data_IF_979029727800
#
_entry.id   IF_979029727800
#
_cell.length_a   1.000
_cell.length_b   1.000
_cell.length_c   1.000
_cell.angle_alpha   90.00
_cell.angle_beta   90.00
_cell.angle_gamma   90.00
#
_symmetry.space_group_name_H-M   'P 1'
#
loop_
_entity.id
_entity.type
_entity.pdbx_description
1 polymer ?
#
# COMPACT_ATOMS: atom_id res chain seq x y z
N UNK A 1 -58.25 -38.10 -22.79
CA UNK A 1 -58.34 -37.07 -21.47
C UNK A 1 -56.75 -37.43 -20.15
N UNK A 2 -55.65 -37.97 -20.56
CA UNK A 2 -54.68 -38.24 -19.88
C UNK A 2 -53.39 -38.09 -20.02
N UNK A 3 -53.02 -36.50 -20.79
CA UNK A 3 -51.71 -36.37 -21.27
C UNK A 3 -51.21 -34.96 -20.39
N UNK A 4 -52.53 -34.40 -20.50
CA UNK A 4 -52.24 -32.80 -20.00
C UNK A 4 -51.81 -32.58 -18.45
N UNK A 5 -52.78 -33.65 -17.66
CA UNK A 5 -52.01 -33.60 -15.80
C UNK A 5 -50.41 -34.07 -15.57
N UNK A 6 -49.79 -35.19 -16.60
CA UNK A 6 -48.69 -35.29 -16.51
C UNK A 6 -47.26 -34.20 -16.63
N UNK A 7 -47.84 -33.23 -17.13
CA UNK A 7 -46.54 -32.46 -17.72
C UNK A 7 -46.97 -30.81 -16.67
N UNK A 8 -48.03 -30.63 -15.97
CA UNK A 8 -48.25 -29.97 -15.30
C UNK A 8 -47.22 -30.24 -13.97
N UNK A 9 -47.53 -31.86 -13.49
CA UNK A 9 -46.88 -31.67 -12.21
C UNK A 9 -44.97 -31.89 -12.09
N UNK A 10 -45.05 -32.09 -13.05
CA UNK A 10 -43.01 -32.25 -13.66
C UNK A 10 -42.21 -30.03 -13.97
N UNK A 11 -43.57 -29.73 -13.78
CA UNK A 11 -42.94 -28.26 -13.93
C UNK A 11 -42.90 -27.10 -12.06
N UNK A 12 -44.07 -27.81 -12.01
CA UNK A 12 -44.40 -27.10 -10.49
C UNK A 12 -43.62 -28.23 -9.45
N UNK A 13 -43.30 -29.10 -9.51
CA UNK A 13 -42.43 -29.80 -8.80
C UNK A 13 -40.61 -29.42 -8.66
N UNK A 14 -40.14 -28.59 -9.31
CA UNK A 14 -38.64 -27.95 -9.95
C UNK A 14 -38.40 -26.99 -8.87
N UNK A 15 -39.93 -26.54 -8.92
CA UNK A 15 -39.46 -24.96 -7.82
C UNK A 15 -39.03 -24.78 -6.51
N UNK A 16 -39.05 -25.97 -5.90
CA UNK A 16 -38.88 -26.02 -4.32
C UNK A 16 -37.60 -26.27 -4.26
N UNK A 17 -36.48 -26.55 -4.73
CA UNK A 17 -35.34 -27.21 -4.67
C UNK A 17 -34.37 -26.08 -4.85
N UNK A 18 -34.72 -24.80 -4.96
CA UNK A 18 -33.67 -23.79 -4.91
C UNK A 18 -34.28 -22.72 -4.29
N UNK A 19 -35.24 -23.00 -2.94
CA UNK A 19 -34.70 -21.77 -2.00
C UNK A 19 -34.47 -22.31 -0.39
N UNK A 20 -32.98 -23.17 -0.47
CA UNK A 20 -32.39 -23.12 0.84
C UNK A 20 -31.39 -22.11 0.61
N UNK A 21 -31.09 -21.53 1.81
CA UNK A 21 -29.85 -20.63 2.13
C UNK A 21 -29.02 -19.97 0.91
N UNK A 22 -29.57 -18.15 0.95
CA UNK A 22 -28.71 -17.08 0.65
C UNK A 22 -29.06 -16.04 1.40
N UNK A 23 -28.98 -16.36 3.11
CA UNK A 23 -29.07 -15.32 3.58
C UNK A 23 -27.81 -14.55 3.80
N UNK A 24 -27.57 -13.60 2.30
CA UNK A 24 -26.53 -12.76 2.30
C UNK A 24 -27.07 -11.48 2.87
N UNK A 25 -26.12 -11.61 4.32
CA UNK A 25 -26.29 -9.84 4.62
C UNK A 25 -25.64 -9.20 4.06
N UNK A 26 -26.56 -8.08 3.53
CA UNK A 26 -26.21 -7.01 2.76
C UNK A 26 -25.80 -6.32 3.99
N UNK A 27 -24.28 -6.63 4.45
CA UNK A 27 -23.19 -5.29 5.17
C UNK A 27 -23.91 -3.97 4.53
N UNK A 28 -24.54 -3.14 5.33
CA UNK A 28 -24.58 -1.45 4.60
C UNK A 28 -23.02 -1.36 3.91
N UNK A 29 -23.02 -1.27 2.70
CA UNK A 29 -22.23 -0.83 2.20
C UNK A 29 -21.87 0.27 2.08
N UNK A 30 -21.35 0.74 2.85
CA UNK A 30 -20.82 2.27 3.07
C UNK A 30 -19.77 2.70 1.94
N UNK A 31 -20.74 2.87 0.54
CA UNK A 31 -20.24 3.29 -0.39
C UNK A 31 -19.13 4.63 -0.02
N UNK A 32 -18.24 3.93 0.43
CA UNK A 32 -16.80 5.11 1.00
C UNK A 32 -16.22 5.20 -0.39
N UNK A 33 -16.64 6.57 -1.00
CA UNK A 33 -15.17 6.98 -2.32
C UNK A 33 -14.54 6.00 -3.20
N UNK A 34 -15.14 5.62 -4.24
CA UNK A 34 -14.52 5.33 -5.69
C UNK A 34 -13.37 6.29 -5.80
N UNK A 35 -13.17 7.67 -5.09
CA UNK A 35 -12.10 8.51 -5.59
C UNK A 35 -11.32 8.02 -4.89
N UNK A 36 -10.79 7.22 -3.67
CA UNK A 36 -9.67 6.87 -3.27
C UNK A 36 -9.15 5.77 -4.17
N UNK A 37 -10.10 4.72 -4.27
CA UNK A 37 -9.83 3.54 -5.14
C UNK A 37 -9.35 3.78 -6.34
N UNK A 38 -9.62 4.81 -7.60
CA UNK A 38 -9.70 4.79 -8.56
C UNK A 38 -8.40 5.99 -8.85
N UNK A 39 -8.31 6.59 -8.51
CA UNK A 39 -6.95 7.62 -7.83
C UNK A 39 -5.65 7.12 -7.47
N UNK A 40 -5.58 6.12 -6.24
CA UNK A 40 -4.71 5.80 -5.47
C UNK A 40 -4.20 4.27 -6.67
N UNK A 41 -5.62 3.58 -6.99
CA UNK A 41 -4.72 2.47 -7.72
C UNK A 41 -4.43 3.28 -9.12
N UNK A 42 -4.42 4.67 -10.08
CA UNK A 42 -3.81 5.14 -11.15
C UNK A 42 -2.57 5.36 -10.42
N UNK A 43 -2.49 6.17 -9.70
CA UNK A 43 -1.17 6.29 -8.70
C UNK A 43 -0.18 5.08 -8.81
N UNK A 44 -0.38 4.34 -8.29
CA UNK A 44 0.34 2.79 -7.60
C UNK A 44 0.37 1.78 -8.96
N UNK A 45 -0.61 2.18 -9.70
CA UNK A 45 0.14 1.37 -11.09
C UNK A 45 1.01 2.72 -11.87
N UNK A 46 1.20 4.01 -11.97
CA UNK A 46 2.50 4.32 -12.62
C UNK A 46 3.36 4.90 -11.85
N UNK A 47 3.53 4.00 -10.40
CA UNK A 47 4.39 4.33 -9.49
C UNK A 47 4.99 2.86 -9.89
N UNK A 48 4.43 1.81 -10.06
CA UNK A 48 5.10 0.18 -10.56
C UNK A 48 5.54 0.12 -12.01
N UNK A 49 5.34 1.43 -12.89
CA UNK A 49 5.49 1.34 -14.54
C UNK A 49 6.65 2.18 -13.83
N UNK A 50 7.26 2.49 -13.49
CA UNK A 50 8.53 3.71 -13.27
C UNK A 50 9.60 3.02 -12.39
N UNK A 51 8.82 2.36 -11.44
CA UNK A 51 10.64 1.76 -10.42
C UNK A 51 11.39 1.04 -11.14
N UNK A 52 11.18 0.02 -12.23
CA UNK A 52 12.28 -0.72 -13.12
C UNK A 52 13.30 0.23 -13.62
N UNK A 53 12.50 1.63 -14.40
CA UNK A 53 13.55 2.55 -15.37
C UNK A 53 14.36 3.44 -14.19
N UNK A 54 14.39 3.30 -12.59
CA UNK A 54 15.21 4.19 -11.91
C UNK A 54 16.33 3.36 -11.19
N UNK A 55 17.90 3.70 -10.90
CA UNK A 55 19.07 3.25 -10.30
C UNK A 55 18.41 3.36 -8.96
N UNK A 56 17.96 4.20 -8.08
CA UNK A 56 17.53 4.66 -7.23
C UNK A 56 15.84 5.01 -6.62
N UNK A 57 15.74 4.55 -5.37
CA UNK A 57 14.52 4.57 -5.10
C UNK A 57 14.63 5.45 -3.43
N UNK A 58 13.99 6.57 -3.63
CA UNK A 58 14.26 7.37 -2.30
C UNK A 58 12.44 7.57 -1.32
N UNK A 59 11.93 6.60 -0.62
CA UNK A 59 11.13 6.36 0.54
C UNK A 59 11.34 7.66 1.18
N UNK A 60 9.97 8.17 1.45
CA UNK A 60 9.92 9.16 2.53
C UNK A 60 8.82 8.62 2.97
N UNK A 61 9.21 8.67 4.39
CA UNK A 61 8.14 8.40 5.57
C UNK A 61 8.20 9.52 6.69
N UNK A 62 7.11 9.12 7.06
CA UNK A 62 6.97 10.36 8.41
C UNK A 62 7.60 9.75 9.64
N UNK A 63 8.54 10.57 9.95
CA UNK A 63 9.58 10.46 11.31
C UNK A 63 8.60 9.72 13.07
N UNK A 64 7.67 10.55 13.30
CA UNK A 64 6.73 9.84 14.18
C UNK A 64 6.16 8.60 14.26
N UNK A 65 6.09 7.94 13.20
CA UNK A 65 5.18 6.56 12.18
C UNK A 65 6.17 5.79 11.15
N UNK A 66 7.45 5.27 11.62
CA UNK A 66 8.38 5.50 10.36
C UNK A 66 7.79 3.77 10.05
N UNK A 67 7.18 3.00 10.66
CA UNK A 67 6.47 1.75 10.30
C UNK A 67 5.26 1.82 9.70
N UNK A 68 4.29 2.46 10.10
CA UNK A 68 3.13 2.88 9.97
C UNK A 68 2.78 4.11 8.76
N UNK A 69 3.74 4.55 8.14
CA UNK A 69 3.85 5.06 6.93
C UNK A 69 4.44 4.63 5.71
N UNK A 70 4.79 3.46 6.26
CA UNK A 70 5.12 2.77 4.61
C UNK A 70 4.84 2.67 3.54
N UNK A 71 4.91 2.47 2.77
CA UNK A 71 3.93 1.74 1.27
C UNK A 71 3.80 0.79 0.87
N UNK A 72 3.35 0.16 1.16
CA UNK A 72 3.69 -1.83 1.31
C UNK A 72 3.69 -2.43 -0.55
N UNK A 73 3.42 -1.53 -1.39
CA UNK A 73 3.46 -1.88 -2.85
C UNK A 73 4.99 -1.59 -2.84
N UNK A 74 5.97 -0.67 -2.09
CA UNK A 74 7.09 -0.80 -1.86
C UNK A 74 7.82 -2.09 -1.79
N UNK A 75 7.59 -2.95 -1.01
CA UNK A 75 7.84 -4.54 -0.70
C UNK A 75 7.48 -5.25 -1.27
N UNK A 76 7.07 -5.28 -2.51
CA UNK A 76 6.91 -6.17 -3.27
C UNK A 76 7.88 -5.89 -4.96
N UNK A 77 8.31 -4.62 -4.88
CA UNK A 77 9.49 -4.74 -5.43
C UNK A 77 10.87 -5.13 -5.46
N UNK A 78 11.36 -6.17 -5.80
CA UNK A 78 12.68 -6.64 -5.77
C UNK A 78 13.92 -5.96 -6.74
N UNK A 79 13.23 -4.91 -7.30
CA UNK A 79 14.33 -3.96 -8.15
C UNK A 79 15.36 -4.05 -7.88
N UNK A 80 16.70 -4.36 -8.97
CA UNK A 80 17.76 -3.94 -9.01
C UNK A 80 18.25 -2.53 -8.35
N UNK A 81 17.67 -1.69 -8.36
CA UNK A 81 17.33 0.08 -7.81
C UNK A 81 17.89 -0.50 -6.59
N UNK A 82 18.75 0.74 -5.99
CA UNK A 82 18.76 0.77 -4.63
C UNK A 82 17.56 1.36 -4.00
N UNK A 83 17.44 1.20 -2.55
CA UNK A 83 16.32 2.10 -1.85
C UNK A 83 17.45 2.98 -0.58
N UNK A 84 16.80 3.93 -0.24
CA UNK A 84 16.98 4.71 0.69
C UNK A 84 15.85 5.55 1.36
N UNK A 85 15.64 5.08 2.33
CA UNK A 85 14.53 5.46 3.64
C UNK A 85 14.83 6.67 3.84
N UNK A 86 13.83 7.38 4.15
CA UNK A 86 13.71 9.22 4.04
C UNK A 86 13.02 9.40 5.21
N UNK A 87 13.46 9.46 6.71
CA UNK A 87 12.31 10.14 7.65
C UNK A 87 12.29 11.84 7.40
N UNK A 88 11.03 12.02 7.36
CA UNK A 88 11.03 13.34 6.94
C UNK A 88 10.45 13.87 8.37
N UNK A 89 10.50 15.36 8.83
CA UNK A 89 9.42 16.06 9.75
C UNK A 89 10.50 15.40 10.91
N UNK A 90 11.66 15.48 10.91
CA UNK A 90 12.47 15.08 12.25
C UNK A 90 12.25 16.20 13.49
N UNK A 91 11.75 16.90 12.78
CA UNK A 91 11.89 18.19 14.11
C UNK A 91 10.42 18.08 15.19
N UNK A 92 9.46 17.61 13.92
CA UNK A 92 8.38 16.90 15.14
C UNK A 92 8.32 15.44 15.76
N UNK A 93 9.62 14.60 15.65
CA UNK A 93 9.55 13.58 16.31
C UNK A 93 10.09 13.83 17.16
N UNK A 94 10.55 13.07 18.60
CA UNK A 94 10.87 12.65 19.48
C UNK A 94 12.14 12.10 19.33
N UNK A 95 13.46 13.09 19.85
CA UNK A 95 14.91 13.18 19.31
C UNK A 95 15.48 11.30 19.84
N UNK A 96 14.85 10.94 20.87
CA UNK A 96 15.39 9.57 21.65
C UNK A 96 14.73 8.58 20.56
N UNK A 97 13.18 8.69 20.34
CA UNK A 97 13.33 7.73 19.10
C UNK A 97 13.33 7.87 17.75
N UNK A 98 13.85 8.35 17.63
CA UNK A 98 14.27 8.66 15.87
C UNK A 98 15.79 8.24 15.69
N UNK A 99 16.65 8.10 16.56
CA UNK A 99 18.11 7.94 16.90
C UNK A 99 17.45 5.88 17.06
N UNK A 100 16.45 5.39 17.52
CA UNK A 100 16.53 4.37 17.83
C UNK A 100 15.78 4.11 16.67
N UNK A 101 14.97 4.89 15.64
CA UNK A 101 14.33 4.29 14.30
C UNK A 101 15.45 4.24 13.38
N UNK A 102 16.60 5.35 13.42
CA UNK A 102 17.07 5.30 12.44
C UNK A 102 18.57 3.82 12.73
N UNK A 103 18.68 3.61 14.33
CA UNK A 103 19.47 2.29 14.64
C UNK A 103 18.50 0.84 13.88
N UNK A 104 17.31 1.08 14.18
CA UNK A 104 16.61 -0.05 13.70
C UNK A 104 17.05 -0.47 12.29
N UNK A 105 16.78 1.14 11.22
CA UNK A 105 17.27 0.45 9.72
C UNK A 105 18.24 0.18 8.84
N UNK A 106 19.50 0.81 10.05
CA UNK A 106 20.74 0.48 9.88
C UNK A 106 20.73 -1.19 10.39
N UNK A 107 19.97 -1.61 11.48
CA UNK A 107 20.33 -3.26 12.12
C UNK A 107 19.66 -3.78 11.11
N UNK A 108 18.83 -3.90 10.31
CA UNK A 108 17.77 -4.30 8.85
C UNK A 108 18.42 -3.62 7.75
N UNK A 109 19.52 -3.77 7.62
CA UNK A 109 20.46 -3.39 6.47
C UNK A 109 19.76 -2.26 5.90
N UNK A 110 19.01 -1.56 6.07
CA UNK A 110 18.51 -0.47 5.23
C UNK A 110 18.87 1.08 5.32
N UNK A 111 19.56 1.46 4.49
CA UNK A 111 19.97 3.15 4.95
C UNK A 111 19.04 3.78 5.13
N UNK A 112 19.32 5.16 6.02
CA UNK A 112 17.81 5.55 6.75
C UNK A 112 18.71 6.83 7.25
N UNK A 113 18.28 8.09 6.27
CA UNK A 113 18.74 9.30 6.99
C UNK A 113 17.23 10.23 7.54
N UNK A 114 17.58 10.84 8.57
CA UNK A 114 16.37 11.58 9.46
C UNK A 114 16.70 13.22 8.34
N UNK A 115 15.53 13.41 8.33
CA UNK A 115 15.55 15.11 7.69
C UNK A 115 14.34 16.28 7.96
N UNK A 116 14.68 17.02 7.82
CA UNK A 116 13.52 18.29 7.72
C UNK A 116 13.39 18.65 6.55
N UNK A 117 12.62 18.68 5.65
CA UNK A 117 12.48 18.88 4.46
C UNK A 117 11.88 20.16 4.36
N UNK A 118 11.58 20.97 5.43
CA UNK A 118 11.84 23.16 5.56
C UNK A 118 12.91 23.14 5.49
N UNK A 119 14.18 22.43 6.15
CA UNK A 119 15.77 22.89 6.33
C UNK A 119 16.26 22.19 4.92
N UNK A 120 16.65 23.12 4.36
CA UNK A 120 17.35 23.19 3.32
C UNK A 120 19.29 21.98 3.54
N UNK A 121 19.83 22.73 4.71
CA UNK A 121 20.58 22.19 5.18
C UNK A 121 20.63 20.08 5.61
N UNK A 122 19.97 19.59 5.95
CA UNK A 122 19.34 18.37 6.29
C UNK A 122 19.00 17.43 4.92
N UNK A 123 18.74 18.32 3.90
CA UNK A 123 18.33 17.69 2.30
C UNK A 123 19.70 17.54 1.75
N UNK A 124 20.83 18.18 1.93
CA UNK A 124 22.19 18.29 1.38
C UNK A 124 23.08 16.86 2.31
N UNK A 125 22.04 16.57 3.20
CA UNK A 125 23.20 15.10 3.74
C UNK A 125 22.38 14.14 3.10
N UNK A 126 21.48 14.06 2.27
CA UNK A 126 21.00 12.72 1.55
C UNK A 126 21.32 12.92 0.20
N UNK A 127 21.90 14.13 -0.19
CA UNK A 127 22.22 14.39 -1.37
C UNK A 127 23.48 13.94 -1.75
N UNK A 128 24.90 14.26 -0.80
CA UNK A 128 25.85 13.58 -0.61
C UNK A 128 26.65 12.61 -0.88
N UNK A 129 25.35 11.95 -0.10
CA UNK A 129 25.73 9.97 -0.36
C UNK A 129 26.11 9.16 -1.84
N UNK A 130 25.15 10.07 -3.13
CA UNK A 130 25.70 9.46 -4.12
C UNK A 130 26.61 9.73 -4.94
N UNK A 131 27.38 11.22 -4.31
CA UNK A 131 28.92 10.96 -4.45
C UNK A 131 29.91 10.22 -4.25
N UNK A 132 29.58 9.62 -3.06
CA UNK A 132 30.62 8.53 -2.54
C UNK A 132 30.33 7.37 -2.83
N UNK A 133 29.24 6.64 -3.32
CA UNK A 133 29.14 5.41 -4.26
C UNK A 133 29.29 5.03 -5.40
N UNK A 134 30.29 6.01 -5.78
CA UNK A 134 30.06 6.17 -7.41
C UNK A 134 31.94 5.66 -7.81
#
# INVERSE_FOLDING_TARGET
MATVVRLAKEIIGRRRAMVKSSRRNTEPTTRRGSWYDTHMAAASRAIAQRIPLVDLVLEIRDARIPLSSEYELLRKFNSSSRRIVVLNKIDLANRSQTKEWLSYFEQNNCICYGVNAHNKDSIRQVCEYDSFSS
#
